data_IF_845601279804
#
_entry.id   IF_845601279804
#
_cell.length_a   1.000
_cell.length_b   1.000
_cell.length_c   1.000
_cell.angle_alpha   90.00
_cell.angle_beta   90.00
_cell.angle_gamma   90.00
#
_symmetry.space_group_name_H-M   'P 1'
#
loop_
_entity.id
_entity.type
_entity.pdbx_description
1 polymer ?
#
# COMPACT_ATOMS: atom_id res chain seq x y z
N UNK A 1 14.91 3.79 -32.50
CA UNK A 1 13.66 3.75 -33.09
C UNK A 1 12.69 3.38 -31.95
N UNK A 2 11.64 4.12 -31.41
CA UNK A 2 10.77 4.50 -30.50
C UNK A 2 10.12 3.45 -30.89
N UNK A 3 9.19 2.69 -30.35
CA UNK A 3 8.32 1.93 -30.24
C UNK A 3 7.14 2.86 -29.79
N UNK A 4 6.19 3.20 -30.75
CA UNK A 4 4.90 3.80 -31.06
C UNK A 4 3.83 2.70 -30.97
N UNK A 5 3.47 3.34 -30.01
CA UNK A 5 2.13 2.55 -30.05
C UNK A 5 1.33 1.15 -30.16
N UNK A 6 0.02 0.82 -29.34
CA UNK A 6 -0.87 0.19 -28.53
C UNK A 6 -1.49 0.20 -27.68
N UNK A 7 -2.41 0.84 -28.47
CA UNK A 7 -3.59 1.80 -27.49
C UNK A 7 -4.39 0.88 -26.89
N UNK A 8 -4.12 0.09 -26.01
CA UNK A 8 -4.69 -0.71 -24.88
C UNK A 8 -5.04 0.45 -23.24
N UNK A 9 -5.74 1.50 -24.01
CA UNK A 9 -6.18 2.25 -22.91
C UNK A 9 -6.61 1.24 -21.60
N UNK A 10 -6.69 0.68 -20.63
CA UNK A 10 -7.11 0.77 -19.63
C UNK A 10 -6.74 1.59 -18.71
N UNK A 11 -7.71 2.56 -18.25
CA UNK A 11 -7.15 3.81 -17.25
C UNK A 11 -6.60 3.50 -15.95
N UNK A 12 -5.47 2.23 -16.07
CA UNK A 12 -4.34 1.42 -15.13
C UNK A 12 -3.55 2.82 -14.62
N UNK A 13 -3.07 2.75 -13.29
CA UNK A 13 -2.36 3.48 -12.13
C UNK A 13 -0.98 2.97 -12.83
N UNK A 14 -0.03 4.06 -13.13
CA UNK A 14 1.83 3.49 -13.63
C UNK A 14 1.83 2.31 -12.55
N UNK A 15 1.81 2.99 -11.16
CA UNK A 15 2.26 1.83 -10.17
C UNK A 15 1.74 0.20 -10.61
N UNK A 16 0.07 0.09 -10.91
CA UNK A 16 -0.68 -1.36 -11.25
C UNK A 16 0.24 -1.48 -11.97
N UNK A 17 0.70 -0.64 -13.32
CA UNK A 17 0.85 -2.13 -14.44
C UNK A 17 2.53 -1.81 -14.32
N UNK A 18 3.40 -1.57 -13.12
CA UNK A 18 4.28 -1.90 -12.49
C UNK A 18 4.37 -2.63 -11.81
N UNK A 19 3.38 -3.01 -10.98
CA UNK A 19 2.90 -4.38 -10.47
C UNK A 19 3.23 -5.44 -11.40
N UNK A 20 1.93 -5.63 -12.01
CA UNK A 20 1.48 -6.31 -12.69
C UNK A 20 3.00 -6.93 -14.04
N UNK A 21 3.73 -5.80 -14.58
CA UNK A 21 4.91 -6.17 -15.13
C UNK A 21 6.27 -7.26 -14.15
N UNK A 22 6.30 -6.87 -12.86
CA UNK A 22 6.93 -7.19 -12.05
C UNK A 22 6.28 -8.74 -11.79
N UNK A 23 5.07 -8.80 -11.84
CA UNK A 23 4.39 -10.41 -11.04
C UNK A 23 4.45 -11.28 -12.74
N UNK A 24 4.91 -11.01 -13.67
CA UNK A 24 4.39 -11.40 -14.75
C UNK A 24 6.26 -11.66 -15.25
N UNK A 25 6.93 -11.01 -14.91
CA UNK A 25 8.34 -11.17 -15.25
C UNK A 25 8.66 -12.36 -14.41
N UNK A 26 8.46 -12.70 -12.72
CA UNK A 26 8.57 -13.87 -11.71
C UNK A 26 7.84 -14.84 -11.93
N UNK A 27 6.79 -14.89 -13.04
CA UNK A 27 6.07 -16.07 -13.57
C UNK A 27 6.80 -16.68 -14.76
N UNK A 28 7.11 -15.76 -15.72
CA UNK A 28 8.09 -16.51 -16.58
C UNK A 28 9.22 -16.78 -16.12
N UNK A 29 9.89 -16.18 -15.31
CA UNK A 29 11.26 -16.70 -14.82
C UNK A 29 11.28 -17.75 -14.30
N UNK A 30 9.64 -18.15 -13.38
CA UNK A 30 9.28 -19.26 -13.00
C UNK A 30 9.51 -20.74 -14.04
N UNK A 31 8.59 -19.85 -14.74
CA UNK A 31 8.18 -20.81 -16.53
C UNK A 31 9.87 -21.41 -17.04
N UNK A 32 10.61 -20.89 -17.04
CA UNK A 32 12.22 -20.85 -17.79
C UNK A 32 12.91 -22.08 -16.37
N UNK A 33 12.74 -21.75 -15.50
CA UNK A 33 13.07 -22.45 -14.34
C UNK A 33 12.58 -24.48 -14.73
N UNK A 34 11.37 -24.24 -15.17
CA UNK A 34 10.90 -25.44 -15.33
C UNK A 34 11.20 -25.89 -16.64
N UNK A 35 12.03 -25.23 -17.48
CA UNK A 35 11.81 -25.11 -18.78
C UNK A 35 10.56 -25.51 -19.74
N UNK A 36 9.68 -24.55 -19.36
CA UNK A 36 8.33 -24.22 -19.82
C UNK A 36 8.63 -23.68 -20.53
N UNK A 37 9.12 -22.30 -20.36
CA UNK A 37 9.47 -21.41 -21.24
C UNK A 37 11.19 -20.81 -21.95
N UNK A 38 11.14 -20.73 -23.06
CA UNK A 38 13.10 -20.50 -23.18
C UNK A 38 13.04 -19.19 -23.09
N UNK A 39 12.21 -17.84 -23.17
CA UNK A 39 12.90 -17.00 -22.52
C UNK A 39 11.44 -15.80 -21.71
N UNK A 40 12.30 -14.62 -21.31
CA UNK A 40 11.42 -14.35 -20.30
C UNK A 40 11.18 -12.57 -21.35
N UNK A 41 9.82 -12.66 -21.95
CA UNK A 41 9.60 -11.54 -22.69
C UNK A 41 9.27 -10.46 -22.14
N UNK A 42 9.24 -10.45 -20.94
CA UNK A 42 8.78 -9.18 -20.19
C UNK A 42 10.72 -7.98 -19.91
N UNK A 43 10.98 -9.04 -19.47
CA UNK A 43 12.86 -8.54 -19.68
C UNK A 43 13.01 -7.52 -20.20
N UNK A 44 12.40 -6.70 -21.30
CA UNK A 44 12.87 -5.43 -22.04
C UNK A 44 11.36 -5.01 -21.91
N UNK A 45 10.59 -5.08 -21.34
CA UNK A 45 9.57 -3.98 -20.87
C UNK A 45 9.81 -3.02 -20.37
N UNK A 46 9.99 -2.04 -20.39
CA UNK A 46 10.30 -0.68 -19.49
C UNK A 46 8.62 -0.05 -18.94
N UNK A 47 8.32 -0.32 -18.22
CA UNK A 47 7.42 0.27 -17.03
C UNK A 47 8.10 1.14 -15.43
N UNK A 48 7.68 2.38 -15.44
CA UNK A 48 7.93 3.06 -14.27
C UNK A 48 6.93 2.90 -13.55
N UNK A 49 7.31 3.20 -11.92
CA UNK A 49 6.44 3.41 -10.80
C UNK A 49 5.67 4.68 -10.73
N UNK A 50 6.48 5.97 -11.42
CA UNK A 50 7.04 7.20 -10.74
C UNK A 50 5.30 7.50 -9.94
N UNK A 51 4.86 7.65 -8.86
CA UNK A 51 3.90 8.28 -8.70
C UNK A 51 3.30 9.34 -9.22
N UNK A 52 2.38 9.67 -9.36
CA UNK A 52 1.38 10.85 -10.24
C UNK A 52 1.80 11.93 -8.87
N UNK A 53 1.19 11.92 -7.81
CA UNK A 53 1.18 12.92 -6.99
C UNK A 53 1.43 12.64 -5.83
N UNK A 54 2.38 13.70 -4.97
CA UNK A 54 2.58 13.68 -3.38
C UNK A 54 1.82 13.38 -2.64
N UNK A 55 1.64 12.65 -1.62
CA UNK A 55 0.36 12.56 -0.39
C UNK A 55 0.81 13.82 0.34
N UNK A 56 -1.32 14.17 0.42
CA UNK A 56 -1.33 15.09 0.96
C UNK A 56 -0.83 14.85 2.95
N UNK A 57 -0.35 16.04 2.96
CA UNK A 57 0.27 15.65 4.62
C UNK A 57 -0.25 16.72 5.06
N UNK A 58 -0.99 15.96 6.32
CA UNK A 58 -2.44 16.73 7.33
C UNK A 58 -0.99 17.92 8.19
N UNK A 59 -0.78 18.47 8.73
CA UNK A 59 -0.95 19.40 9.39
C UNK A 59 -1.28 19.56 11.13
N UNK A 60 -0.98 19.41 12.08
CA UNK A 60 -1.60 19.13 13.57
C UNK A 60 -2.85 20.32 13.45
N UNK A 61 -2.97 21.12 12.99
CA UNK A 61 -3.92 22.43 13.12
C UNK A 61 -5.18 21.50 12.19
N UNK A 62 -4.79 20.68 11.07
CA UNK A 62 -5.92 20.27 9.98
C UNK A 62 -5.76 19.11 11.03
N UNK A 63 -5.30 18.43 11.71
CA UNK A 63 -5.92 17.12 12.58
C UNK A 63 -6.55 17.68 13.38
N UNK A 64 -6.26 18.56 14.21
CA UNK A 64 -7.48 19.17 15.27
C UNK A 64 -8.36 19.49 14.79
N UNK A 65 -8.66 20.45 13.90
CA UNK A 65 -9.84 20.32 12.96
C UNK A 65 -10.74 19.09 12.32
N UNK A 66 -9.95 18.50 11.84
CA UNK A 66 -10.62 17.23 11.94
C UNK A 66 -11.18 16.51 12.76
N UNK A 67 -10.56 16.51 13.95
CA UNK A 67 -11.10 15.22 15.21
C UNK A 67 -11.94 16.28 15.68
N UNK A 68 -11.91 17.69 16.00
CA UNK A 68 -13.55 18.39 16.17
C UNK A 68 -14.34 17.72 15.62
N UNK A 69 -14.42 17.34 14.44
CA UNK A 69 -16.03 17.25 13.51
C UNK A 69 -16.67 16.06 13.85
N UNK A 70 -15.64 15.29 13.84
CA UNK A 70 -15.91 13.82 14.34
C UNK A 70 -16.96 13.50 15.36
N UNK A 71 -17.35 12.30 15.38
CA UNK A 71 -17.83 11.12 16.31
C UNK A 71 -16.62 10.91 17.33
N UNK A 72 -17.18 10.09 18.43
CA UNK A 72 -16.33 9.93 19.35
C UNK A 72 -15.40 8.49 18.98
N UNK A 73 -16.09 8.03 18.19
CA UNK A 73 -15.72 6.43 17.61
C UNK A 73 -14.73 6.77 17.13
N UNK A 74 -14.99 7.63 15.96
CA UNK A 74 -13.80 8.65 14.65
C UNK A 74 -12.64 9.16 15.26
N UNK A 75 -13.15 9.70 16.41
CA UNK A 75 -12.29 10.78 16.78
C UNK A 75 -11.06 9.83 17.54
N UNK A 76 -11.43 8.98 18.32
CA UNK A 76 -10.59 7.98 18.58
C UNK A 76 -9.63 7.33 17.85
N UNK A 77 -10.21 6.73 16.93
CA UNK A 77 -9.45 5.92 15.59
C UNK A 77 -8.47 6.95 15.03
N UNK A 78 -8.68 8.51 14.65
CA UNK A 78 -8.07 9.37 14.14
C UNK A 78 -6.72 9.59 15.25
N UNK A 79 -6.96 9.75 16.20
CA UNK A 79 -6.22 10.22 17.55
C UNK A 79 -5.40 8.77 18.00
N UNK A 80 -5.54 7.65 17.68
CA UNK A 80 -4.86 6.18 17.90
C UNK A 80 -4.06 6.62 16.48
N UNK A 81 -4.44 6.53 15.37
CA UNK A 81 -4.03 6.65 14.19
C UNK A 81 -2.37 7.63 14.17
N UNK A 82 -2.64 8.59 14.44
CA UNK A 82 -2.04 10.03 14.35
C UNK A 82 -0.89 9.91 15.33
N UNK A 83 -1.09 9.49 17.05
CA UNK A 83 -0.12 9.34 18.09
C UNK A 83 0.89 7.95 17.82
N UNK A 84 0.30 7.06 17.34
CA UNK A 84 0.92 5.34 16.72
C UNK A 84 1.33 5.14 15.76
N UNK A 85 0.95 5.82 14.83
CA UNK A 85 0.86 5.60 13.50
C UNK A 85 0.86 4.20 12.98
N UNK A 86 -0.46 3.15 13.34
CA UNK A 86 -0.87 1.90 13.39
C UNK A 86 -1.07 2.27 11.77
N UNK A 87 -1.63 1.33 10.88
CA UNK A 87 -1.59 1.15 9.69
C UNK A 87 -3.38 0.83 9.75
N UNK A 88 -4.19 0.82 9.09
CA UNK A 88 -5.45 0.97 9.15
C UNK A 88 -5.67 -0.23 9.37
N UNK A 89 -5.57 -1.58 8.77
CA UNK A 89 -5.28 -2.97 9.39
C UNK A 89 -4.94 -3.54 10.41
N UNK A 90 -4.16 -2.70 11.26
CA UNK A 90 -3.78 -2.86 12.47
C UNK A 90 -4.86 -2.37 13.63
N UNK A 91 -5.64 -0.92 13.28
CA UNK A 91 -6.11 0.06 13.79
C UNK A 91 -7.33 -0.94 14.07
N UNK A 92 -8.10 -1.42 12.88
CA UNK A 92 -9.26 -2.53 12.93
C UNK A 92 -9.26 -3.51 13.59
N UNK A 93 -7.94 -4.12 13.25
CA UNK A 93 -7.32 -5.36 14.22
C UNK A 93 -7.43 -5.26 15.84
N UNK A 94 -7.22 -4.23 16.25
CA UNK A 94 -6.72 -3.76 17.47
C UNK A 94 -7.76 -4.93 18.62
N UNK A 95 -7.28 -5.10 19.50
CA UNK A 95 -8.35 -5.63 20.75
C UNK A 95 -8.57 -5.26 22.08
N UNK A 96 -9.32 -5.63 22.97
CA UNK A 96 -9.02 -4.73 24.53
C UNK A 96 -7.69 -5.41 25.14
N UNK A 97 -7.46 -6.53 24.33
CA UNK A 97 -6.99 -6.80 25.71
C UNK A 97 -4.96 -6.72 24.85
N UNK A 98 -4.90 -6.43 23.91
CA UNK A 98 -4.21 -5.40 23.27
C UNK A 98 -3.49 -4.31 23.75
N UNK A 99 -3.94 -3.77 24.71
CA UNK A 99 -3.88 -2.43 24.94
C UNK A 99 -4.10 -2.45 26.93
N UNK A 100 -2.64 -2.52 26.89
CA UNK A 100 -2.41 -2.36 28.67
C UNK A 100 -2.39 -0.78 28.94
N UNK A 101 -3.28 -0.10 30.00
CA UNK A 101 -3.76 0.93 30.38
C UNK A 101 -2.73 1.30 31.37
N UNK A 102 -1.75 0.24 31.83
CA UNK A 102 -1.31 0.42 33.14
C UNK A 102 0.37 0.92 32.36
N UNK A 103 0.82 0.37 31.53
CA UNK A 103 2.51 0.12 31.21
C UNK A 103 2.02 1.77 29.69
N UNK A 104 1.00 2.29 29.37
CA UNK A 104 0.81 2.97 27.86
C UNK A 104 1.22 2.56 26.58
N UNK A 105 1.22 0.86 26.46
CA UNK A 105 1.67 0.39 25.57
C UNK A 105 0.71 -0.30 25.13
N UNK A 106 0.83 -0.52 23.15
CA UNK A 106 -0.18 -1.21 22.69
C UNK A 106 0.40 -1.92 22.02
N UNK A 107 0.00 -3.23 21.85
CA UNK A 107 0.21 -4.66 21.08
C UNK A 107 0.09 -4.73 19.87
N UNK A 108 0.51 -4.45 19.03
CA UNK A 108 0.47 -4.82 17.82
C UNK A 108 0.40 -6.56 17.29
N UNK A 109 -1.08 -6.42 16.96
CA UNK A 109 -1.38 -8.19 16.53
C UNK A 109 -0.78 -8.09 15.27
N UNK A 110 0.30 -8.74 14.82
CA UNK A 110 1.04 -8.83 13.76
C UNK A 110 0.20 -9.69 12.75
N UNK A 111 -0.27 -9.68 11.52
CA UNK A 111 -0.69 -9.99 10.80
C UNK A 111 -0.01 -11.15 10.34
N UNK A 112 -0.35 -12.87 10.85
CA UNK A 112 0.07 -14.20 10.98
C UNK A 112 -0.15 -13.74 9.05
N UNK A 113 1.13 -14.15 8.24
CA UNK A 113 1.02 -14.14 6.75
C UNK A 113 1.05 -15.85 6.25
#
# INVERSE_FOLDING_TARGET
MYFREGNLRLALAKSSCAKIRNLMSVVFNHGIRYEVCDRNPIRLVRQSAKRKAIPVILSANEVQRLISVLGVRERTLVLLAFGTGLCMSELFGLKWHDIDFQKDEISVPSCSK
#
